data_IF_868467158526
#
_entry.id   IF_868467158526
#
_cell.length_a   1.000
_cell.length_b   1.000
_cell.length_c   1.000
_cell.angle_alpha   90.00
_cell.angle_beta   90.00
_cell.angle_gamma   90.00
#
_symmetry.space_group_name_H-M   'P 1'
#
loop_
_entity.id
_entity.type
_entity.pdbx_description
1 polymer ?
#
# COMPACT_ATOMS: atom_id res chain seq x y z
N UNK A 1 14.24 9.27 -5.01
CA UNK A 1 12.96 9.84 -5.06
C UNK A 1 11.90 9.11 -4.14
N UNK A 2 11.25 9.87 -3.25
CA UNK A 2 10.45 9.98 -2.23
C UNK A 2 9.03 8.81 -2.47
N UNK A 3 9.07 7.93 -1.81
CA UNK A 3 7.23 7.03 -2.30
C UNK A 3 6.20 7.81 -2.10
N UNK A 4 5.82 9.40 -2.21
CA UNK A 4 4.84 10.13 -1.84
C UNK A 4 5.03 10.07 -3.48
N UNK A 5 6.18 10.78 -3.84
CA UNK A 5 6.51 11.16 -5.30
C UNK A 5 6.05 10.15 -6.45
N UNK A 6 6.76 8.89 -6.06
CA UNK A 6 6.67 7.92 -7.08
C UNK A 6 4.96 7.35 -7.10
N UNK A 7 4.47 7.53 -5.65
CA UNK A 7 3.26 7.20 -5.85
C UNK A 7 2.10 7.83 -6.54
N UNK A 8 2.66 9.45 -6.87
CA UNK A 8 1.73 10.55 -7.55
C UNK A 8 1.62 10.35 -8.86
N UNK A 9 2.92 9.51 -9.37
CA UNK A 9 3.03 9.54 -10.82
C UNK A 9 2.58 8.10 -11.21
N UNK A 10 1.99 7.31 -10.42
CA UNK A 10 1.87 5.90 -10.84
C UNK A 10 0.53 5.78 -10.00
N UNK A 11 -0.86 6.33 -9.69
CA UNK A 11 -1.85 6.10 -9.06
C UNK A 11 -2.73 5.15 -9.89
N UNK A 12 -2.74 5.50 -11.01
CA UNK A 12 -3.67 4.53 -11.69
C UNK A 12 -2.98 3.11 -12.33
N UNK A 13 -1.57 3.03 -12.44
CA UNK A 13 -0.75 1.97 -12.22
C UNK A 13 -1.32 0.88 -10.79
N UNK A 14 -0.58 1.56 -10.35
CA UNK A 14 -1.14 1.19 -8.75
C UNK A 14 -2.50 0.39 -8.50
N UNK A 15 -3.77 1.03 -9.26
CA UNK A 15 -4.66 0.32 -8.66
C UNK A 15 -5.02 -0.45 -9.43
N UNK A 16 -4.95 -0.33 -10.91
CA UNK A 16 -4.90 -1.69 -11.85
C UNK A 16 -3.54 -2.87 -11.51
N UNK A 17 -2.48 -2.96 -10.82
CA UNK A 17 -2.03 -3.86 -10.12
C UNK A 17 -2.62 -4.45 -9.06
N UNK A 18 -3.56 -3.68 -8.11
CA UNK A 18 -4.17 -4.04 -7.07
C UNK A 18 -5.57 -5.14 -7.31
N UNK A 19 -5.87 -4.67 -8.53
CA UNK A 19 -6.82 -5.22 -9.22
C UNK A 19 -6.66 -6.81 -9.83
N UNK A 20 -5.43 -6.91 -9.49
CA UNK A 20 -4.69 -8.32 -10.16
C UNK A 20 -4.27 -9.27 -9.25
N UNK A 21 -4.36 -8.79 -8.21
CA UNK A 21 -3.82 -10.08 -7.18
C UNK A 21 -5.26 -9.95 -5.92
N UNK A 22 -6.49 -9.82 -6.07
CA UNK A 22 -7.80 -10.07 -5.73
C UNK A 22 -7.52 -9.43 -4.04
N UNK A 23 -7.61 -8.00 -4.33
CA UNK A 23 -7.39 -7.00 -3.29
C UNK A 23 -8.27 -5.66 -3.34
N UNK A 24 -8.78 -5.42 -3.15
CA UNK A 24 -9.88 -3.81 -2.98
C UNK A 24 -9.40 -2.54 -2.40
N UNK A 25 -9.70 -1.56 -2.96
CA UNK A 25 -9.69 -0.89 -2.06
C UNK A 25 -8.24 -0.34 -1.63
N UNK A 26 -7.42 0.28 -2.39
CA UNK A 26 -5.62 0.22 -1.96
C UNK A 26 -5.78 1.63 -1.14
N UNK A 27 -5.10 1.80 -0.03
CA UNK A 27 -5.04 3.44 0.20
C UNK A 27 -3.48 3.49 0.76
N UNK A 28 -3.58 4.59 0.96
CA UNK A 28 -2.31 5.07 1.20
C UNK A 28 -1.86 5.66 2.77
N UNK A 29 -1.19 5.14 3.61
CA UNK A 29 -0.93 5.36 4.73
C UNK A 29 0.66 5.77 5.68
N UNK A 30 0.62 6.11 6.82
CA UNK A 30 2.00 6.02 7.17
C UNK A 30 2.88 7.77 6.57
N UNK A 31 3.60 7.33 6.67
CA UNK A 31 5.14 8.70 6.50
C UNK A 31 4.46 9.57 4.90
N UNK A 32 4.12 8.57 4.04
CA UNK A 32 3.57 9.28 2.70
C UNK A 32 2.27 9.57 2.92
N UNK A 33 1.59 9.21 3.74
CA UNK A 33 0.48 9.87 3.80
C UNK A 33 0.37 11.54 4.44
N UNK A 34 1.41 11.39 5.53
CA UNK A 34 1.87 12.60 6.12
C UNK A 34 2.77 13.60 5.45
N UNK A 35 3.22 12.86 4.50
CA UNK A 35 4.41 14.27 3.71
C UNK A 35 5.79 14.10 4.74
N UNK A 36 5.64 13.10 5.76
CA UNK A 36 6.81 13.06 6.00
C UNK A 36 8.14 12.24 4.92
N UNK A 37 7.54 11.37 4.29
CA UNK A 37 8.90 10.65 3.75
C UNK A 37 9.97 11.08 3.05
N UNK A 38 11.15 10.67 2.80
CA UNK A 38 12.07 10.85 2.79
C UNK A 38 12.92 10.20 1.50
N UNK A 39 13.81 9.74 0.69
CA UNK A 39 14.23 8.87 -0.06
C UNK A 39 14.31 7.68 0.80
N UNK A 40 14.38 6.73 0.46
CA UNK A 40 14.66 5.13 1.33
C UNK A 40 13.60 4.99 2.09
N UNK A 41 12.19 5.68 2.46
CA UNK A 41 11.57 5.47 2.74
C UNK A 41 10.51 4.60 2.43
N UNK A 42 9.79 3.81 3.22
CA UNK A 42 8.78 3.04 2.42
C UNK A 42 7.48 3.37 2.08
N UNK A 43 6.91 2.96 1.38
CA UNK A 43 5.75 2.85 0.74
C UNK A 43 4.53 2.00 1.75
N UNK A 44 3.68 2.73 2.32
CA UNK A 44 2.82 2.16 3.43
C UNK A 44 1.75 1.80 2.18
N UNK A 45 0.85 0.80 1.98
CA UNK A 45 0.06 0.45 1.55
C UNK A 45 -1.08 -0.43 2.22
N UNK A 46 -2.60 -0.17 2.39
CA UNK A 46 -3.36 -0.50 3.12
C UNK A 46 -4.46 -1.16 2.31
N UNK A 47 -4.84 -2.52 2.31
CA UNK A 47 -5.55 -3.23 1.14
C UNK A 47 -6.95 -4.05 1.84
N UNK A 48 -7.97 -4.16 1.39
CA UNK A 48 -8.70 -5.31 1.63
C UNK A 48 -8.57 -6.44 0.82
N UNK A 49 -8.51 -8.19 1.77
CA UNK A 49 -8.44 -8.48 0.56
C UNK A 49 -9.67 -9.24 0.06
N UNK A 50 -10.17 -9.56 -0.76
CA UNK A 50 -11.13 -10.53 -1.79
C UNK A 50 -11.14 -12.20 -0.98
N UNK A 51 -12.30 -12.36 -1.30
CA UNK A 51 -12.01 -13.59 -1.21
C UNK A 51 -11.48 -14.67 -2.03
N UNK A 52 -10.67 -15.56 -1.47
CA UNK A 52 -9.62 -16.36 -1.76
C UNK A 52 -8.17 -15.65 -1.91
N UNK A 53 -8.57 -14.08 -1.72
CA UNK A 53 -7.24 -14.10 -1.37
C UNK A 53 -5.98 -14.47 -0.32
N UNK A 54 -4.47 -14.89 -0.61
CA UNK A 54 -3.66 -15.36 0.00
C UNK A 54 -2.46 -14.48 0.05
N UNK A 55 -1.78 -15.07 0.87
CA UNK A 55 -0.33 -14.25 1.33
C UNK A 55 0.60 -14.30 -0.07
N UNK A 56 0.53 -15.12 -1.27
CA UNK A 56 0.77 -14.76 -2.25
C UNK A 56 0.68 -13.67 -3.41
N UNK A 57 -0.89 -13.60 -2.83
CA UNK A 57 -1.38 -12.55 -3.46
C UNK A 57 -0.87 -11.27 -2.79
N UNK A 58 -1.01 -10.74 -1.60
CA UNK A 58 -0.34 -9.95 -1.14
C UNK A 58 1.12 -9.69 -1.64
N UNK A 59 1.99 -11.11 -1.52
CA UNK A 59 3.37 -10.67 -1.35
C UNK A 59 3.45 -10.46 -3.01
N UNK A 60 2.93 -11.28 -3.93
CA UNK A 60 2.90 -10.72 -5.40
C UNK A 60 2.71 -9.53 -5.66
N UNK A 61 1.58 -8.95 -5.23
CA UNK A 61 1.37 -7.47 -5.17
C UNK A 61 2.33 -6.40 -4.81
N UNK A 62 3.19 -7.08 -3.70
CA UNK A 62 3.97 -6.11 -2.91
C UNK A 62 5.78 -6.14 -3.59
N UNK A 63 5.81 -7.28 -4.11
CA UNK A 63 6.84 -7.34 -5.50
C UNK A 63 6.63 -6.50 -6.59
N UNK A 64 5.34 -6.82 -7.37
CA UNK A 64 5.27 -5.96 -8.56
C UNK A 64 5.33 -4.46 -8.51
N UNK A 65 4.61 -3.91 -7.08
CA UNK A 65 4.65 -2.44 -6.87
C UNK A 65 6.02 -1.93 -6.16
N UNK A 66 7.03 -2.66 -6.01
CA UNK A 66 8.62 -2.35 -5.57
C UNK A 66 9.45 -2.10 -7.01
N UNK A 67 8.53 -3.13 -8.08
CA UNK A 67 9.72 -3.12 -9.77
C UNK A 67 8.59 -1.67 -10.09
N UNK A 68 7.56 -1.74 -10.04
CA UNK A 68 6.92 -0.73 -10.50
C UNK A 68 7.22 0.86 -10.24
N UNK A 69 7.34 1.20 -9.00
CA UNK A 69 8.09 2.48 -8.36
C UNK A 69 9.43 2.98 -7.72
N UNK A 70 10.08 1.68 -8.05
CA UNK A 70 11.53 2.01 -7.69
C UNK A 70 11.34 2.21 -6.02
N UNK A 71 10.51 2.00 -5.09
CA UNK A 71 10.66 2.57 -4.06
C UNK A 71 10.06 0.91 -3.23
N UNK A 72 11.09 0.47 -1.58
CA UNK A 72 10.42 0.01 -0.93
C UNK A 72 8.96 0.14 -0.30
N UNK A 73 8.22 -0.69 -1.04
CA UNK A 73 6.69 -1.19 -0.66
C UNK A 73 6.61 -1.99 0.33
N UNK A 74 5.53 -1.80 1.34
CA UNK A 74 4.58 -2.86 2.43
C UNK A 74 3.32 -2.64 2.18
N UNK A 75 2.69 -4.02 2.10
CA UNK A 75 1.31 -3.88 1.60
C UNK A 75 0.72 -5.08 2.80
N UNK A 76 -0.49 -4.14 3.42
CA UNK A 76 -0.77 -4.64 4.53
C UNK A 76 -2.09 -4.87 4.31
N UNK A 77 -3.25 -5.52 5.49
CA UNK A 77 -4.39 -5.91 5.49
C UNK A 77 -4.81 -5.31 6.62
N UNK A 78 -5.91 -4.58 7.10
CA UNK A 78 -6.37 -4.12 8.68
C UNK A 78 -5.96 -4.81 10.01
N UNK A 79 -6.04 -6.31 9.37
CA UNK A 79 -5.56 -7.61 10.11
C UNK A 79 -4.13 -7.29 10.66
N UNK A 80 -2.96 -7.00 9.67
CA UNK A 80 -2.21 -6.72 9.65
C UNK A 80 -1.12 -6.28 10.66
N UNK A 81 -2.74 -4.88 11.08
CA UNK A 81 -2.00 -3.98 11.71
C UNK A 81 -1.93 -3.68 13.05
N UNK A 82 -0.92 -3.45 13.74
CA UNK A 82 -1.39 -3.90 15.70
C UNK A 82 -2.34 -3.59 16.25
N UNK A 83 -3.26 -3.79 17.07
CA UNK A 83 -4.83 -3.88 17.74
C UNK A 83 -5.04 -2.19 18.13
N UNK A 84 -3.66 -2.02 18.75
CA UNK A 84 -3.52 -1.08 19.13
C UNK A 84 -3.60 0.55 18.54
N UNK A 85 -3.22 0.20 17.07
CA UNK A 85 -3.02 1.62 16.42
C UNK A 85 -4.21 0.93 14.82
N UNK A 86 -4.66 -0.11 14.92
CA UNK A 86 -5.55 -0.65 13.95
C UNK A 86 -6.72 0.66 13.55
N UNK A 87 -7.45 0.98 14.59
CA UNK A 87 -8.30 1.78 13.86
C UNK A 87 -7.57 3.09 13.66
N UNK A 88 -6.75 3.83 13.98
CA UNK A 88 -6.47 4.64 13.88
C UNK A 88 -5.85 4.87 12.33
N UNK A 89 -5.01 4.12 11.92
CA UNK A 89 -4.36 3.80 10.68
C UNK A 89 -5.70 3.90 9.79
N UNK A 90 -6.61 3.08 9.78
CA UNK A 90 -7.54 2.63 8.74
C UNK A 90 -8.79 4.02 9.04
N UNK A 91 -8.58 4.84 10.11
CA UNK A 91 -9.41 6.14 10.06
C UNK A 91 -8.76 6.98 8.70
N UNK A 92 -7.10 7.16 9.30
CA UNK A 92 -6.29 7.73 8.46
C UNK A 92 -6.10 7.76 6.52
N UNK A 93 -6.10 6.55 7.04
CA UNK A 93 -5.54 6.02 5.05
C UNK A 93 -6.66 6.37 3.92
N UNK A 94 -5.93 6.85 2.96
CA UNK A 94 -6.43 7.62 1.95
C UNK A 94 -6.62 6.84 1.05
N UNK A 95 -7.47 6.84 0.04
CA UNK A 95 -7.77 6.33 -0.77
C UNK A 95 -6.41 6.54 -2.12
N UNK A 96 -6.12 5.49 -2.86
CA UNK A 96 -5.15 6.18 -3.97
C UNK A 96 -5.79 6.27 -5.29
#
# INVERSE_FOLDING_TARGET
MRPSQALSQHREAVCLAAARYRVANPRVFGSALHGNDADGSDLDLLVDPLPGATLFDLGGLQDELQALLGVPVDVLTPKDLPAKFRDIVVHEARPI
#
